data_IF_903937771658
#
_entry.id   IF_903937771658
#
_cell.length_a   1.000
_cell.length_b   1.000
_cell.length_c   1.000
_cell.angle_alpha   90.00
_cell.angle_beta   90.00
_cell.angle_gamma   90.00
#
_symmetry.space_group_name_H-M   'P 1'
#
loop_
_entity.id
_entity.type
_entity.pdbx_description
1 polymer ?
#
# COMPACT_ATOMS: atom_id res chain seq x y z
N UNK A 1 70.48 -33.04 -33.20
CA UNK A 1 69.39 -32.25 -34.24
C UNK A 1 67.96 -32.02 -33.45
N UNK A 2 67.09 -31.08 -33.46
CA UNK A 2 66.01 -30.46 -32.99
C UNK A 2 64.67 -31.26 -33.63
N UNK A 3 63.48 -31.12 -33.02
CA UNK A 3 62.84 -29.85 -32.40
C UNK A 3 61.88 -30.27 -31.20
N UNK A 4 61.31 -29.05 -30.38
CA UNK A 4 60.27 -28.09 -29.77
C UNK A 4 58.92 -28.92 -29.94
N UNK A 5 57.92 -29.29 -29.24
CA UNK A 5 56.83 -28.17 -28.83
C UNK A 5 56.00 -28.00 -27.83
N UNK A 6 55.87 -27.05 -27.19
CA UNK A 6 54.61 -26.54 -26.58
C UNK A 6 53.33 -26.91 -26.63
N UNK A 7 52.89 -27.01 -25.54
CA UNK A 7 51.61 -26.98 -25.36
C UNK A 7 50.86 -26.06 -24.76
N UNK A 8 49.07 -24.73 -25.22
CA UNK A 8 48.58 -23.86 -25.49
C UNK A 8 48.20 -23.89 -24.11
N UNK A 9 47.92 -23.11 -23.04
CA UNK A 9 47.23 -22.29 -22.49
C UNK A 9 45.96 -21.48 -23.42
N UNK A 10 44.97 -21.95 -23.52
CA UNK A 10 43.88 -21.20 -24.34
C UNK A 10 42.49 -21.67 -23.70
N UNK A 11 42.37 -21.28 -22.39
CA UNK A 11 40.72 -21.99 -22.09
C UNK A 11 40.15 -20.83 -21.19
N UNK A 12 40.37 -19.87 -21.32
CA UNK A 12 40.15 -18.69 -19.71
C UNK A 12 39.12 -17.72 -20.65
N UNK A 13 39.86 -16.94 -21.60
CA UNK A 13 39.04 -15.62 -22.42
C UNK A 13 37.51 -15.68 -22.87
N UNK A 14 37.11 -16.99 -23.13
CA UNK A 14 35.45 -16.96 -23.75
C UNK A 14 34.78 -17.17 -22.89
N UNK A 15 34.60 -17.37 -21.70
CA UNK A 15 33.83 -17.52 -20.91
C UNK A 15 33.12 -16.38 -19.82
N UNK A 16 33.98 -15.17 -19.84
CA UNK A 16 33.64 -13.84 -18.96
C UNK A 16 32.94 -12.60 -20.05
N UNK A 17 33.22 -12.74 -21.53
CA UNK A 17 32.32 -11.93 -22.29
C UNK A 17 30.68 -12.50 -22.58
N UNK A 18 30.51 -13.39 -22.37
CA UNK A 18 29.06 -13.81 -22.30
C UNK A 18 28.23 -14.05 -21.47
N UNK A 19 28.95 -13.49 -20.25
CA UNK A 19 28.30 -12.39 -18.73
C UNK A 19 27.95 -11.21 -18.85
N UNK A 20 28.56 -10.42 -19.38
CA UNK A 20 28.66 -8.94 -19.58
C UNK A 20 27.33 -8.48 -20.85
N UNK A 21 27.69 -9.26 -21.78
CA UNK A 21 26.35 -8.85 -22.72
C UNK A 21 25.16 -9.65 -22.40
N UNK A 22 24.84 -10.63 -21.38
CA UNK A 22 23.74 -10.87 -21.21
C UNK A 22 23.26 -9.62 -19.52
N UNK A 23 23.93 -9.38 -19.35
CA UNK A 23 24.35 -8.07 -18.29
C UNK A 23 23.26 -6.67 -18.87
N UNK A 24 24.19 -6.68 -19.52
CA UNK A 24 23.75 -5.04 -20.65
C UNK A 24 22.51 -4.73 -21.03
N UNK A 25 21.57 -6.03 -21.32
CA UNK A 25 20.65 -6.54 -22.40
C UNK A 25 19.45 -5.98 -21.31
N UNK A 26 19.48 -6.09 -20.16
CA UNK A 26 18.24 -5.96 -18.91
C UNK A 26 18.20 -4.20 -18.66
N UNK A 27 19.43 -3.39 -19.05
CA UNK A 27 18.83 -2.21 -18.64
C UNK A 27 17.86 -1.31 -19.22
N UNK A 28 17.71 -2.20 -20.47
CA UNK A 28 16.63 -1.51 -21.51
C UNK A 28 15.29 -1.34 -21.62
N UNK A 29 13.98 -2.45 -20.69
CA UNK A 29 12.94 -2.57 -20.19
C UNK A 29 12.40 -1.44 -18.79
N UNK A 30 13.72 -0.68 -18.29
CA UNK A 30 12.90 0.23 -16.93
C UNK A 30 11.82 1.32 -17.92
N UNK A 31 10.87 0.81 -18.50
CA UNK A 31 9.71 1.40 -18.97
C UNK A 31 9.12 2.27 -17.63
N UNK A 32 9.54 3.99 -17.95
CA UNK A 32 9.00 4.22 -16.75
C UNK A 32 7.41 4.65 -16.62
N UNK A 33 6.92 3.65 -16.33
CA UNK A 33 5.47 3.33 -15.82
C UNK A 33 5.28 4.94 -15.70
N UNK A 34 4.49 5.67 -16.57
CA UNK A 34 3.80 6.83 -15.83
C UNK A 34 2.25 6.27 -14.84
N UNK A 35 2.36 6.54 -14.08
CA UNK A 35 1.59 6.48 -12.94
C UNK A 35 0.38 7.39 -13.26
N UNK A 36 -0.86 7.05 -13.30
CA UNK A 36 -2.01 8.07 -13.65
C UNK A 36 -3.03 8.17 -12.51
N UNK A 37 -3.43 9.38 -12.40
CA UNK A 37 -4.57 9.46 -11.81
C UNK A 37 -5.56 8.34 -11.64
N UNK A 38 -5.62 7.66 -10.43
CA UNK A 38 -7.55 7.10 -10.55
C UNK A 38 -8.84 7.67 -10.00
N UNK A 39 -9.33 7.85 -10.75
CA UNK A 39 -10.79 8.78 -10.05
C UNK A 39 -11.28 7.56 -9.12
N UNK A 40 -11.22 6.37 -9.17
CA UNK A 40 -11.86 5.03 -8.54
C UNK A 40 -11.44 5.13 -7.36
N UNK A 41 -9.93 5.02 -7.15
CA UNK A 41 -9.37 5.00 -5.91
C UNK A 41 -9.56 6.49 -5.05
N UNK A 42 -9.56 7.52 -5.84
CA UNK A 42 -9.82 8.51 -5.06
C UNK A 42 -11.27 8.70 -4.22
N UNK A 43 -12.15 8.51 -4.80
CA UNK A 43 -13.85 8.25 -4.34
C UNK A 43 -13.71 6.94 -3.57
N UNK A 44 -13.33 6.12 -3.62
CA UNK A 44 -13.13 4.74 -3.00
C UNK A 44 -12.34 5.00 -1.36
N UNK A 45 -11.52 5.89 -1.27
CA UNK A 45 -11.01 6.36 -0.18
C UNK A 45 -12.07 7.10 0.76
N UNK A 46 -12.38 8.08 -0.30
CA UNK A 46 -13.32 9.29 0.60
C UNK A 46 -14.84 8.31 0.80
N UNK A 47 -15.21 7.26 0.06
CA UNK A 47 -16.18 6.30 0.69
C UNK A 47 -15.83 5.75 2.20
N UNK A 48 -14.96 5.19 1.83
CA UNK A 48 -13.82 4.33 3.36
C UNK A 48 -13.90 5.47 3.99
N UNK A 49 -13.44 6.63 4.08
CA UNK A 49 -12.82 7.41 5.30
C UNK A 49 -14.55 7.96 5.82
N UNK A 50 -15.56 8.24 5.14
CA UNK A 50 -16.71 8.70 5.65
C UNK A 50 -17.72 7.11 6.62
N UNK A 51 -17.56 5.85 5.80
CA UNK A 51 -18.03 5.10 6.20
C UNK A 51 -17.94 4.61 8.18
N UNK A 52 -16.10 4.75 7.79
CA UNK A 52 -15.26 4.73 8.89
C UNK A 52 -15.19 5.71 10.43
N UNK A 53 -15.47 6.52 9.96
CA UNK A 53 -15.74 8.17 11.20
C UNK A 53 -17.07 8.16 11.15
N UNK A 54 -18.72 7.64 10.70
CA UNK A 54 -19.52 7.53 10.65
C UNK A 54 -19.95 6.51 11.70
N UNK A 55 -19.23 5.23 11.55
CA UNK A 55 -19.25 4.13 12.79
C UNK A 55 -18.52 3.99 13.97
N UNK A 56 -17.55 4.59 13.89
CA UNK A 56 -16.60 5.63 15.29
C UNK A 56 -17.40 6.71 15.74
N UNK A 57 -17.83 7.28 15.58
CA UNK A 57 -18.71 8.46 15.90
C UNK A 57 -20.75 7.71 16.67
N UNK A 58 -20.95 7.17 16.00
CA UNK A 58 -21.52 5.71 16.62
C UNK A 58 -21.18 5.20 17.53
N UNK A 59 -20.45 4.33 17.16
CA UNK A 59 -19.87 3.70 18.87
C UNK A 59 -19.15 4.88 20.43
N UNK A 60 -19.39 5.88 19.38
CA UNK A 60 -18.23 7.12 21.01
C UNK A 60 -20.01 7.81 21.48
N UNK A 61 -21.22 7.39 20.66
CA UNK A 61 -22.24 8.28 20.61
C UNK A 61 -22.92 6.84 21.52
N UNK A 62 -22.46 6.13 21.53
CA UNK A 62 -23.21 4.32 22.31
C UNK A 62 -22.50 4.64 23.56
N UNK A 63 -21.41 4.51 23.11
CA UNK A 63 -20.13 4.65 24.53
C UNK A 63 -20.59 5.50 25.55
N UNK A 64 -20.73 6.74 25.54
CA UNK A 64 -21.33 8.06 26.35
C UNK A 64 -23.02 7.90 26.89
N UNK A 65 -23.70 7.19 26.34
CA UNK A 65 -25.43 7.00 26.22
C UNK A 65 -25.18 5.87 26.61
N UNK A 66 -25.56 4.76 26.31
CA UNK A 66 -26.23 3.67 26.15
C UNK A 66 -25.65 2.56 26.36
N UNK A 67 -24.41 2.83 27.13
CA UNK A 67 -23.84 1.50 27.24
C UNK A 67 -22.73 0.87 26.72
N UNK A 68 -22.20 0.12 26.58
CA UNK A 68 -20.92 -0.75 25.78
C UNK A 68 -21.06 -0.95 24.45
N UNK A 69 -20.24 -0.45 23.70
CA UNK A 69 -20.42 -0.57 22.08
C UNK A 69 -20.58 -2.39 21.63
N UNK A 70 -21.41 -1.98 20.80
CA UNK A 70 -21.71 -3.80 20.24
C UNK A 70 -21.02 -3.87 19.24
N UNK A 71 -20.33 -5.24 19.37
CA UNK A 71 -19.25 -5.95 18.70
C UNK A 71 -20.03 -5.76 17.16
N UNK A 72 -19.50 -5.34 15.98
CA UNK A 72 -19.84 -5.20 14.86
C UNK A 72 -18.79 -6.10 13.39
N UNK A 73 -19.24 -7.39 13.55
CA UNK A 73 -18.41 -8.18 12.58
C UNK A 73 -17.98 -7.62 11.45
N UNK A 74 -19.27 -7.04 10.34
CA UNK A 74 -19.61 -6.90 9.42
C UNK A 74 -18.72 -5.20 9.07
N UNK A 75 -18.98 -4.79 9.95
CA UNK A 75 -18.69 -3.48 9.56
C UNK A 75 -16.22 -3.62 9.40
N UNK A 76 -15.86 -4.42 10.43
CA UNK A 76 -14.98 -5.02 9.90
C UNK A 76 -14.37 -5.42 8.90
N UNK A 77 -15.06 -6.50 8.39
CA UNK A 77 -15.17 -7.20 7.25
C UNK A 77 -15.31 -6.75 5.65
N UNK A 78 -16.52 -5.44 6.44
CA UNK A 78 -16.23 -4.42 5.28
C UNK A 78 -15.52 -3.60 4.81
N UNK A 79 -14.58 -2.62 5.83
CA UNK A 79 -13.43 -1.98 5.74
C UNK A 79 -12.12 -2.64 5.20
N UNK A 80 -12.06 -4.42 5.71
CA UNK A 80 -10.76 -4.53 5.21
C UNK A 80 -11.20 -4.92 3.89
N UNK A 81 -11.92 -5.80 3.15
CA UNK A 81 -12.58 -5.76 1.98
C UNK A 81 -12.07 -4.81 0.77
N UNK A 82 -12.36 -3.32 1.69
CA UNK A 82 -12.19 -2.13 0.92
C UNK A 82 -10.86 -1.86 0.89
N UNK A 83 -10.27 -1.73 2.00
CA UNK A 83 -8.49 -1.59 2.22
C UNK A 83 -7.81 -2.48 1.06
N UNK A 84 -8.29 -3.73 0.96
CA UNK A 84 -7.18 -4.78 0.13
C UNK A 84 -7.87 -4.52 -1.41
N UNK A 85 -8.63 -3.67 -1.50
CA UNK A 85 -9.04 -3.25 -2.87
C UNK A 85 -8.79 -2.14 -3.18
N UNK A 86 -8.28 -1.07 -2.65
CA UNK A 86 -7.20 0.06 -2.59
C UNK A 86 -6.07 -0.55 -2.54
N UNK A 87 -5.18 -1.39 -2.05
CA UNK A 87 -4.11 -1.65 -1.76
C UNK A 87 -3.87 -1.93 -3.60
N UNK A 88 -4.75 -2.94 -3.69
CA UNK A 88 -4.67 -4.12 -5.16
C UNK A 88 -4.54 -2.68 -6.30
N UNK A 89 -5.57 -1.88 -6.47
CA UNK A 89 -5.24 -0.28 -7.34
C UNK A 89 -4.03 0.31 -7.45
N UNK A 90 -4.05 1.16 -5.78
CA UNK A 90 -2.98 1.90 -5.21
C UNK A 90 -1.70 1.11 -6.10
N UNK A 91 -1.40 -0.03 -5.81
CA UNK A 91 -0.41 -0.37 -6.02
C UNK A 91 -0.11 -1.41 -7.19
N UNK A 92 -1.15 -1.17 -7.73
CA UNK A 92 -1.29 -1.75 -8.99
C UNK A 92 -0.03 -1.40 -10.04
N UNK A 93 0.33 -0.05 -10.11
CA UNK A 93 1.18 0.79 -10.85
C UNK A 93 2.79 0.90 -9.73
N UNK A 94 3.84 -0.38 -10.34
CA UNK A 94 5.04 -0.02 -9.42
C UNK A 94 5.80 1.14 -9.18
N UNK A 95 6.35 1.94 -8.37
CA UNK A 95 7.03 3.15 -8.60
C UNK A 95 7.27 3.30 -7.46
N UNK A 96 8.27 4.44 -6.83
CA UNK A 96 8.75 4.71 -5.96
C UNK A 96 8.04 5.35 -4.39
N UNK A 97 6.72 5.32 -4.62
CA UNK A 97 5.75 5.16 -3.60
C UNK A 97 4.97 3.74 -2.86
N UNK A 98 4.94 3.12 -3.93
CA UNK A 98 4.24 1.38 -3.57
C UNK A 98 4.85 0.67 -2.48
N UNK A 99 6.34 0.73 -2.64
CA UNK A 99 6.61 -0.05 -0.58
C UNK A 99 6.14 1.03 -0.06
N UNK A 100 5.84 2.36 0.31
CA UNK A 100 5.48 2.31 1.15
C UNK A 100 3.62 2.76 1.51
N UNK A 101 3.43 2.80 0.22
CA UNK A 101 2.04 2.36 0.06
C UNK A 101 1.65 1.10 0.72
N UNK A 102 1.97 0.09 0.21
CA UNK A 102 1.78 -1.32 0.69
C UNK A 102 2.14 -1.24 2.36
N UNK A 103 3.17 -0.89 2.62
CA UNK A 103 3.34 -0.40 3.92
C UNK A 103 2.15 -0.15 5.18
N UNK A 104 1.83 0.88 4.26
CA UNK A 104 0.76 2.08 4.72
C UNK A 104 -0.78 1.12 4.94
N UNK A 105 -0.89 0.19 3.84
CA UNK A 105 -1.71 -0.54 3.71
C UNK A 105 -1.63 -1.85 4.43
N UNK A 106 -0.67 -2.31 4.93
CA UNK A 106 0.04 -3.49 6.28
C UNK A 106 -0.44 -2.93 7.39
N UNK A 107 -0.12 -1.55 7.82
CA UNK A 107 -0.60 -1.12 8.81
C UNK A 107 -1.75 -1.15 9.36
N UNK A 108 -2.48 -0.31 8.45
CA UNK A 108 -4.03 -0.16 8.24
C UNK A 108 -4.64 -1.03 8.58
N UNK A 109 -4.61 -2.23 7.82
CA UNK A 109 -5.02 -3.90 8.21
C UNK A 109 -4.61 -4.26 9.07
N UNK A 110 -3.36 -4.63 10.26
CA UNK A 110 -3.01 -5.08 11.18
C UNK A 110 -3.78 -4.28 12.21
N UNK A 111 -3.67 -2.32 12.18
CA UNK A 111 -4.91 -1.45 13.07
C UNK A 111 -6.23 -2.03 12.88
N UNK A 112 -6.66 -2.35 12.38
CA UNK A 112 -8.08 -2.74 12.43
C UNK A 112 -8.21 -4.39 13.01
N UNK A 113 -6.98 -4.87 12.46
CA UNK A 113 -7.43 -6.32 12.99
C UNK A 113 -6.75 -6.62 14.75
N UNK A 114 -6.44 -5.95 14.87
CA UNK A 114 -5.76 -5.01 16.55
C UNK A 114 -7.72 -4.57 17.50
N UNK A 115 -7.80 -4.03 16.37
CA UNK A 115 -9.45 -3.39 17.13
C UNK A 115 -10.40 -4.56 17.05
N UNK A 116 -10.63 -5.34 16.10
CA UNK A 116 -11.20 -6.54 15.68
C UNK A 116 -11.05 -7.15 16.84
N UNK A 117 -9.92 -7.63 17.36
CA UNK A 117 -9.72 -9.00 18.42
C UNK A 117 -10.37 -7.79 19.62
N UNK A 118 -9.87 -7.01 20.27
CA UNK A 118 -9.82 -6.14 21.20
C UNK A 118 -11.35 -5.78 21.53
N UNK A 119 -12.38 -5.27 20.29
CA UNK A 119 -13.82 -5.30 20.28
C UNK A 119 -14.30 -6.16 21.14
N UNK A 120 -14.01 -7.89 20.58
CA UNK A 120 -14.16 -8.82 20.61
C UNK A 120 -14.03 -9.02 22.09
N UNK A 121 -13.10 -8.83 22.86
CA UNK A 121 -12.78 -9.39 24.25
C UNK A 121 -13.11 -8.15 25.10
N UNK A 122 -13.24 -6.91 24.96
CA UNK A 122 -13.36 -5.35 25.38
C UNK A 122 -14.69 -4.62 25.00
N UNK A 123 -15.62 -4.06 25.92
CA UNK A 123 -16.05 -2.85 25.30
C UNK A 123 -15.73 -1.57 25.27
N UNK A 124 -15.52 -0.82 24.22
CA UNK A 124 -15.56 0.34 23.46
C UNK A 124 -15.18 1.20 24.31
N UNK A 125 -14.55 1.97 25.02
CA UNK A 125 -15.09 3.17 25.59
C UNK A 125 -14.88 3.94 24.60
N UNK A 126 -15.60 5.74 25.08
CA UNK A 126 -15.75 6.56 23.57
C UNK A 126 -14.41 7.42 23.83
N UNK A 127 -13.35 7.29 24.59
CA UNK A 127 -11.91 7.82 24.57
C UNK A 127 -11.40 6.86 23.26
N UNK A 128 -11.40 5.76 23.52
CA UNK A 128 -10.97 4.92 22.56
C UNK A 128 -11.70 5.29 21.29
N UNK A 129 -12.32 5.02 21.05
CA UNK A 129 -13.41 5.35 19.64
C UNK A 129 -12.65 6.62 19.13
N UNK A 130 -12.65 7.50 20.01
CA UNK A 130 -12.32 8.98 19.56
C UNK A 130 -10.77 8.77 19.35
N UNK A 131 -10.15 8.45 19.98
CA UNK A 131 -8.42 8.34 19.56
C UNK A 131 -8.51 7.81 18.23
N UNK A 132 -8.95 6.75 17.98
CA UNK A 132 -8.76 5.68 17.34
C UNK A 132 -9.32 5.95 15.89
N UNK A 133 -10.59 6.53 15.93
CA UNK A 133 -11.03 7.55 14.53
C UNK A 133 -10.05 8.27 14.10
N UNK A 134 -9.03 9.30 15.43
CA UNK A 134 -8.50 9.92 15.15
C UNK A 134 -7.17 9.83 14.22
N UNK A 135 -6.46 8.72 14.71
CA UNK A 135 -5.39 7.82 14.20
C UNK A 135 -5.52 7.26 12.71
N UNK A 136 -6.72 6.40 12.58
CA UNK A 136 -6.98 5.69 11.58
C UNK A 136 -7.20 6.71 10.27
N UNK A 137 -8.16 7.92 10.11
CA UNK A 137 -7.75 9.01 9.55
C UNK A 137 -6.69 10.14 9.42
N UNK A 138 -5.60 10.10 9.97
CA UNK A 138 -4.15 10.48 9.89
C UNK A 138 -3.99 9.56 8.87
N UNK A 139 -4.13 8.07 8.79
CA UNK A 139 -3.73 7.25 8.03
C UNK A 139 -3.75 7.29 6.68
N UNK A 140 -5.58 7.40 6.84
CA UNK A 140 -6.32 7.57 5.33
C UNK A 140 -6.27 9.38 4.69
N UNK A 141 -5.64 10.16 5.53
CA UNK A 141 -5.19 11.23 4.68
C UNK A 141 -3.94 11.14 3.99
N UNK A 142 -2.90 9.93 4.21
CA UNK A 142 -1.73 9.89 3.60
C UNK A 142 -2.04 9.44 1.72
N UNK A 143 -3.24 8.59 1.91
CA UNK A 143 -3.51 7.94 0.39
C UNK A 143 -4.09 9.03 -0.27
N UNK A 144 -4.92 9.87 0.51
CA UNK A 144 -6.15 11.10 -0.14
C UNK A 144 -4.59 12.13 -0.57
N UNK A 145 -3.68 12.41 -0.07
CA UNK A 145 -2.64 12.84 -0.11
C UNK A 145 -1.57 12.79 -1.06
N UNK A 146 -1.66 11.44 -1.57
CA UNK A 146 -1.17 10.42 -2.96
C UNK A 146 -2.34 10.77 -4.22
N UNK A 147 -2.89 10.26 -4.15
CA UNK A 147 -4.47 10.76 -5.30
C UNK A 147 -4.18 12.06 -5.91
N UNK A 148 -4.43 13.30 -4.55
CA UNK A 148 -4.21 14.63 -5.13
C UNK A 148 -2.85 14.79 -5.78
N UNK A 149 -2.19 14.39 -5.53
CA UNK A 149 -0.72 14.83 -5.90
C UNK A 149 -0.93 14.77 -7.53
N UNK A 150 -1.54 13.28 -7.49
CA UNK A 150 -1.22 12.48 -8.87
C UNK A 150 -2.34 13.38 -10.19
N UNK A 151 -3.31 13.63 -9.45
CA UNK A 151 -4.66 14.72 -9.89
C UNK A 151 -3.95 15.34 -10.24
N UNK A 152 -3.12 16.39 -9.50
CA UNK A 152 -2.79 17.48 -9.60
C UNK A 152 -0.97 17.22 -10.87
N UNK A 153 -0.14 16.07 -11.15
CA UNK A 153 0.37 15.71 -11.84
C UNK A 153 0.07 15.34 -13.10
N UNK A 154 -1.50 15.12 -13.28
CA UNK A 154 -2.27 14.94 -14.43
C UNK A 154 -2.86 16.01 -15.51
N UNK A 155 -3.22 16.79 -14.16
CA UNK A 155 -3.66 18.33 -14.84
C UNK A 155 -2.98 19.23 -15.30
N UNK A 156 -1.32 19.12 -14.74
CA UNK A 156 -0.68 19.81 -15.01
C UNK A 156 0.01 19.56 -16.71
N UNK A 157 0.05 18.56 -16.59
CA UNK A 157 0.36 17.83 -18.14
C UNK A 157 -0.43 17.82 -19.32
N UNK A 158 -1.73 18.19 -19.10
CA UNK A 158 -2.97 18.50 -19.90
C UNK A 158 -2.90 19.88 -20.37
N UNK A 159 -1.96 21.00 -20.11
CA UNK A 159 -1.65 22.48 -20.75
C UNK A 159 -0.46 22.29 -21.04
#
# INVERSE_FOLDING_TARGET
>A
MRPFRFRFRFRFRFRFLLNIALWSSLCWLTACATINYDPQADQQITALTQQINLQYLSWESQAKSNGPVVYDAKFYDAVEASLATLEMRMTASQDASSAKLTQLFQNLMQQLENERKFHQEHALDAGYCHAERLLINIQLSVLTTYELSLKNSAASKAK
#
